data_IF_803310290750
#
_entry.id   IF_803310290750
#
_cell.length_a   1.000
_cell.length_b   1.000
_cell.length_c   1.000
_cell.angle_alpha   90.00
_cell.angle_beta   90.00
_cell.angle_gamma   90.00
#
_symmetry.space_group_name_H-M   'P 1'
#
loop_
_entity.id
_entity.type
_entity.pdbx_description
1 polymer ?
#
# COMPACT_ATOMS: atom_id res chain seq x y z
N UNK A 1 -1.75 -4.46 12.48
CA UNK A 1 -0.70 -3.55 12.11
C UNK A 1 0.88 -4.28 11.08
N UNK A 2 0.97 -5.74 11.19
CA UNK A 2 1.86 -6.32 11.06
C UNK A 2 1.22 -6.46 9.33
N UNK A 3 0.19 -6.85 9.31
CA UNK A 3 -0.41 -7.47 7.91
C UNK A 3 -0.98 -6.36 7.04
N UNK A 4 -1.52 -5.11 7.78
CA UNK A 4 -2.03 -3.77 7.21
C UNK A 4 -0.56 -3.19 6.73
N UNK A 5 0.39 -3.33 7.12
CA UNK A 5 1.29 -2.48 6.95
C UNK A 5 2.48 -3.71 6.13
N UNK A 6 2.20 -4.55 5.65
CA UNK A 6 3.10 -5.55 4.92
C UNK A 6 1.89 -5.32 3.57
N UNK A 7 0.78 -5.18 3.50
CA UNK A 7 0.22 -4.81 2.18
C UNK A 7 -0.13 -3.33 1.70
N UNK A 8 0.36 -2.77 2.47
CA UNK A 8 0.66 -0.65 2.27
C UNK A 8 1.99 -1.30 1.71
N UNK A 9 3.16 -1.63 2.44
CA UNK A 9 4.48 -2.05 1.59
C UNK A 9 4.26 -2.78 -0.10
N UNK A 10 3.20 -3.92 0.03
CA UNK A 10 3.15 -4.45 -1.27
C UNK A 10 2.42 -3.44 -2.66
N UNK A 11 1.37 -2.39 -1.92
CA UNK A 11 1.04 -1.31 -2.88
C UNK A 11 2.09 -0.32 -3.24
N UNK A 12 3.19 0.51 -2.54
CA UNK A 12 4.44 0.95 -2.87
C UNK A 12 5.58 0.44 -3.54
N UNK A 13 5.79 -0.67 -3.37
CA UNK A 13 6.30 -1.76 -4.09
C UNK A 13 5.89 -1.61 -5.90
N UNK A 14 4.78 -2.40 -5.72
CA UNK A 14 4.20 -2.01 -6.77
C UNK A 14 4.66 -0.97 -7.59
N UNK A 15 3.86 0.30 -7.27
CA UNK A 15 4.64 1.71 -7.68
C UNK A 15 6.21 2.02 -8.52
N UNK A 16 6.74 0.88 -7.51
CA UNK A 16 8.33 1.15 -7.48
C UNK A 16 8.32 -0.14 -9.12
N UNK A 17 8.29 -0.96 -8.87
CA UNK A 17 8.24 -1.86 -10.16
C UNK A 17 7.49 -1.26 -11.08
N UNK A 18 6.63 -0.50 -11.45
CA UNK A 18 5.58 -0.32 -12.64
C UNK A 18 7.15 0.99 -13.11
N UNK A 19 7.42 1.63 -12.08
CA UNK A 19 8.54 2.89 -12.63
C UNK A 19 9.62 2.31 -13.44
N UNK A 20 10.06 1.13 -13.37
CA UNK A 20 11.11 0.33 -13.48
C UNK A 20 11.14 -0.11 -15.27
N UNK A 21 9.34 -0.64 -15.11
CA UNK A 21 9.51 -1.04 -17.03
C UNK A 21 9.03 -0.33 -17.57
N UNK A 22 8.99 -0.64 -19.02
CA UNK A 22 8.78 0.60 -20.10
C UNK A 22 7.49 0.45 -20.87
N UNK A 23 6.59 -0.30 -20.00
CA UNK A 23 4.99 -0.17 -19.65
C UNK A 23 4.47 -1.27 -19.34
N UNK A 24 2.85 -1.03 -18.49
CA UNK A 24 2.44 -2.07 -18.34
C UNK A 24 1.22 -2.54 -18.69
N UNK A 25 1.05 -3.66 -18.49
CA UNK A 25 -0.23 -5.02 -19.21
C UNK A 25 -0.66 -4.95 -18.07
N UNK A 26 -2.29 -4.71 -18.07
CA UNK A 26 -3.21 -5.42 -17.26
C UNK A 26 -4.17 -6.21 -18.15
N UNK A 27 -3.85 -7.12 -17.43
CA UNK A 27 -4.30 -8.35 -17.96
C UNK A 27 -5.82 -8.77 -16.95
N UNK A 28 -6.78 -9.80 -17.72
CA UNK A 28 -7.77 -9.78 -17.41
C UNK A 28 -8.13 -10.62 -16.36
N UNK A 29 -6.92 -11.66 -15.23
CA UNK A 29 -6.85 -12.02 -14.04
C UNK A 29 -6.61 -10.88 -12.68
N UNK A 30 -5.72 -9.92 -13.48
CA UNK A 30 -5.25 -8.66 -12.82
C UNK A 30 -6.31 -7.69 -12.65
N UNK A 31 -7.55 -7.49 -12.86
CA UNK A 31 -8.45 -6.68 -13.34
C UNK A 31 -9.02 -6.35 -11.75
N UNK A 32 -9.23 -7.47 -11.19
CA UNK A 32 -10.75 -7.50 -10.08
C UNK A 32 -8.68 -6.73 -8.85
N UNK A 33 -7.95 -6.75 -9.05
CA UNK A 33 -6.63 -6.39 -7.87
C UNK A 33 -7.18 -4.90 -8.06
N UNK A 34 -6.65 -4.55 -9.46
CA UNK A 34 -6.86 -2.87 -9.86
C UNK A 34 -8.09 -2.00 -9.27
N UNK A 35 -8.82 -2.99 -9.46
CA UNK A 35 -10.54 -2.71 -9.22
C UNK A 35 -10.93 -1.91 -7.89
N UNK A 36 -10.34 -2.93 -6.86
CA UNK A 36 -10.18 -2.76 -5.55
C UNK A 36 -9.99 -1.13 -4.57
N UNK A 37 -8.36 -1.12 -6.11
CA UNK A 37 -7.93 0.28 -5.54
C UNK A 37 -8.48 1.42 -6.37
N UNK A 38 -9.94 1.38 -7.06
CA UNK A 38 -10.20 2.16 -7.70
C UNK A 38 -9.81 2.37 -9.23
N UNK A 39 -8.85 1.18 -9.93
CA UNK A 39 -8.11 1.83 -11.10
C UNK A 39 -8.84 0.41 -11.95
N UNK A 40 -9.87 1.44 -13.45
CA UNK A 40 -10.84 0.28 -13.94
C UNK A 40 -10.19 0.08 -15.40
N UNK A 41 -9.09 0.45 -15.40
CA UNK A 41 -8.57 0.15 -16.82
C UNK A 41 -8.25 -0.67 -17.51
N UNK A 42 -7.68 -1.47 -18.41
CA UNK A 42 -6.78 -2.32 -18.53
C UNK A 42 -6.33 -2.79 -20.14
N UNK A 43 -5.44 -3.47 -20.39
CA UNK A 43 -4.77 -3.35 -21.33
C UNK A 43 -3.41 -3.11 -21.61
N UNK A 44 -2.58 -2.73 -22.24
CA UNK A 44 -1.16 -1.69 -22.25
C UNK A 44 -1.48 -0.30 -21.97
N UNK A 45 -0.74 0.13 -21.00
CA UNK A 45 -0.38 1.34 -20.04
C UNK A 45 1.37 1.89 -20.46
N UNK A 46 0.64 3.01 -21.06
CA UNK A 46 2.38 3.56 -21.66
C UNK A 46 2.67 4.57 -20.39
N UNK A 47 4.14 4.63 -20.26
CA UNK A 47 4.40 6.02 -19.36
C UNK A 47 4.00 7.16 -18.97
N UNK A 48 4.28 7.90 -20.97
CA UNK A 48 3.66 8.99 -21.05
C UNK A 48 2.47 9.40 -21.07
N UNK A 49 1.68 9.00 -20.40
CA UNK A 49 -0.55 7.94 -20.67
C UNK A 49 -0.63 9.01 -19.56
N UNK A 50 -1.86 9.39 -18.90
CA UNK A 50 -2.88 10.20 -18.17
C UNK A 50 -2.97 8.49 -17.18
N UNK A 51 -3.50 7.38 -17.81
CA UNK A 51 -3.59 6.35 -17.63
C UNK A 51 -2.45 5.71 -16.48
N UNK A 52 -0.99 6.20 -16.58
CA UNK A 52 0.01 5.93 -16.00
C UNK A 52 -0.15 6.69 -14.71
N UNK A 53 -0.03 7.75 -14.56
CA UNK A 53 -0.55 8.89 -13.43
C UNK A 53 -1.56 8.10 -12.62
N UNK A 54 -2.66 8.24 -13.10
CA UNK A 54 -4.06 7.46 -12.61
C UNK A 54 -3.61 6.12 -11.57
N UNK A 55 -2.79 5.46 -12.20
CA UNK A 55 -2.52 3.86 -11.67
C UNK A 55 -1.54 4.14 -10.94
N UNK A 56 -0.28 5.21 -10.98
CA UNK A 56 0.42 5.42 -9.78
C UNK A 56 -0.10 6.21 -8.61
N UNK A 57 -1.15 7.08 -8.76
CA UNK A 57 -1.66 7.57 -7.96
C UNK A 57 -2.88 7.09 -7.08
N UNK A 58 -3.41 5.80 -7.79
CA UNK A 58 -4.58 4.85 -7.00
C UNK A 58 -3.59 3.77 -6.20
N UNK A 59 -2.24 3.25 -6.92
CA UNK A 59 -1.33 2.69 -5.81
C UNK A 59 -1.09 3.47 -4.47
N UNK A 60 -0.12 4.69 -4.76
CA UNK A 60 0.10 4.78 -3.41
C UNK A 60 -1.18 5.88 -2.49
N UNK A 61 -2.04 5.77 -3.07
CA UNK A 61 -3.47 6.17 -1.78
C UNK A 61 -4.28 5.24 -1.55
N UNK A 62 -3.69 4.20 -2.10
CA UNK A 62 -4.35 2.33 -1.65
C UNK A 62 -3.34 2.40 0.01
N UNK A 63 -1.86 2.65 -0.50
CA UNK A 63 -1.06 2.43 0.37
C UNK A 63 -1.34 3.44 1.42
N UNK A 64 -1.57 4.80 1.46
CA UNK A 64 -1.08 5.58 2.09
C UNK A 64 -2.76 5.56 3.51
N UNK A 65 -3.66 5.21 2.46
CA UNK A 65 -5.08 4.78 3.62
C UNK A 65 -5.09 3.57 4.54
N UNK A 66 -4.23 2.39 3.80
CA UNK A 66 -4.00 1.84 5.23
C UNK A 66 -2.66 2.31 5.80
N UNK A 67 -1.78 3.06 5.52
CA UNK A 67 -1.13 3.29 6.88
C UNK A 67 -1.50 4.61 7.72
N UNK A 68 -2.53 5.12 7.33
CA UNK A 68 -3.18 6.38 7.85
C UNK A 68 -4.01 5.31 9.06
N UNK A 69 -4.40 4.39 8.61
CA UNK A 69 -5.17 2.98 9.48
C UNK A 69 -4.35 2.69 10.59
N UNK A 70 -3.17 2.15 10.18
CA UNK A 70 -2.46 1.95 11.23
C UNK A 70 -2.20 2.67 12.53
N UNK A 71 -2.04 3.81 11.93
CA UNK A 71 -1.64 5.24 12.51
C UNK A 71 -3.02 5.49 13.51
N UNK A 72 -4.14 6.08 13.18
CA UNK A 72 -5.56 6.20 14.20
C UNK A 72 -5.54 4.99 15.00
N UNK A 73 -5.94 3.64 14.42
CA UNK A 73 -5.83 2.68 15.42
C UNK A 73 -4.41 2.47 16.85
N UNK A 74 -3.06 2.67 16.79
CA UNK A 74 -2.19 2.62 17.28
C UNK A 74 -2.71 3.09 18.81
N UNK A 75 -2.52 2.56 19.64
CA UNK A 75 -2.54 2.40 21.57
C UNK A 75 -1.41 3.62 21.67
N UNK A 76 -1.53 4.96 21.97
CA UNK A 76 -0.26 5.74 22.21
C UNK A 76 1.04 6.05 20.57
N UNK A 77 0.44 5.71 19.94
CA UNK A 77 1.42 5.65 18.96
C UNK A 77 1.86 3.96 19.19
N UNK A 78 1.56 3.14 20.21
CA UNK A 78 2.18 1.56 20.51
C UNK A 78 1.66 1.16 19.16
N UNK A 79 2.67 -0.13 18.38
CA UNK A 79 2.15 -0.85 17.66
C UNK A 79 1.79 -2.43 18.43
N UNK A 80 0.45 -2.70 18.03
CA UNK A 80 0.17 -4.36 18.54
C UNK A 80 0.85 -5.11 17.48
N UNK A 81 0.05 -6.70 17.74
CA UNK A 81 0.39 -7.11 16.50
C UNK A 81 -0.71 -7.57 15.82
N UNK A 82 -2.01 -7.40 16.71
CA UNK A 82 -3.07 -7.03 16.05
C UNK A 82 -4.06 -5.93 16.62
N UNK A 83 -5.03 -5.60 15.39
CA UNK A 83 -6.33 -4.81 15.82
C UNK A 83 -7.74 -5.58 16.10
N UNK A 84 -8.79 -5.01 16.86
CA UNK A 84 -9.74 -5.82 16.99
C UNK A 84 -10.25 -5.57 15.41
N UNK A 85 -11.27 -6.53 15.16
CA UNK A 85 -12.10 -5.92 13.80
C UNK A 85 -13.21 -5.30 13.88
N UNK A 86 -14.11 -5.41 15.16
CA UNK A 86 -15.17 -5.05 15.40
C UNK A 86 -14.63 -3.46 16.23
N UNK A 87 -14.08 -3.12 16.89
CA UNK A 87 -13.65 -1.74 17.74
C UNK A 87 -12.19 -0.72 16.52
N UNK A 88 -11.68 -1.94 16.47
CA UNK A 88 -10.06 -1.34 15.94
C UNK A 88 -9.60 -1.02 16.84
N UNK A 89 -9.42 -1.49 18.20
CA UNK A 89 -8.72 -1.59 18.88
C UNK A 89 -7.44 -2.21 18.92
N UNK A 90 -6.29 -1.92 19.85
CA UNK A 90 -5.09 -3.25 19.94
C UNK A 90 -5.46 -4.14 20.55
N UNK A 91 -4.91 -5.50 20.12
CA UNK A 91 -5.17 -6.32 20.88
C UNK A 91 -3.47 -7.61 20.46
N UNK A 92 -3.81 -8.62 21.03
CA UNK A 92 -2.80 -9.26 21.01
C UNK A 92 -1.41 -8.92 21.79
N UNK A 93 0.20 -9.13 21.44
CA UNK A 93 1.63 -8.48 22.07
C UNK A 93 1.10 -7.43 21.77
N UNK A 94 1.60 -5.92 22.55
CA UNK A 94 1.81 -5.18 22.74
C UNK A 94 3.29 -4.44 22.06
N UNK A 95 3.54 -3.58 21.76
CA UNK A 95 4.74 -3.30 21.25
C UNK A 95 5.57 -4.06 20.57
N UNK A 96 4.69 -5.22 19.58
CA UNK A 96 5.84 -6.06 18.40
C UNK A 96 6.39 -5.53 18.16
N UNK A 97 7.86 -5.55 18.27
CA UNK A 97 9.07 -5.35 17.46
C UNK A 97 8.60 -5.76 16.32
N UNK A 98 7.85 -6.44 15.20
CA UNK A 98 7.84 -6.76 13.75
C UNK A 98 6.82 -5.94 13.36
N UNK A 99 5.94 -5.65 14.09
CA UNK A 99 4.63 -4.46 14.00
C UNK A 99 5.28 -3.20 13.39
N UNK A 100 6.73 -2.66 14.70
CA UNK A 100 6.99 -1.51 14.43
C UNK A 100 8.23 -1.52 12.78
N UNK A 101 9.04 -2.75 12.80
CA UNK A 101 9.70 -2.61 11.96
C UNK A 101 9.02 -2.95 10.64
N UNK A 102 7.68 -3.41 10.07
CA UNK A 102 6.99 -3.45 9.08
C UNK A 102 6.36 -1.85 9.04
N UNK A 103 6.09 -1.36 9.61
CA UNK A 103 5.74 0.08 9.43
C UNK A 103 6.87 1.34 8.98
N UNK A 104 8.20 0.54 9.57
CA UNK A 104 9.15 1.27 9.24
C UNK A 104 9.33 1.37 7.48
N UNK A 105 9.81 0.11 7.67
CA UNK A 105 9.99 -0.62 6.11
C UNK A 105 8.65 -0.19 5.03
N UNK A 106 7.41 -0.08 5.09
CA UNK A 106 6.66 0.38 4.97
C UNK A 106 6.40 1.95 4.33
N UNK A 107 7.50 2.47 5.38
CA UNK A 107 7.23 4.26 4.97
C UNK A 107 8.59 4.21 4.57
N UNK A 108 9.30 4.00 4.61
CA UNK A 108 10.65 3.72 3.32
C UNK A 108 10.38 3.54 1.88
N UNK A 109 9.84 2.34 2.10
CA UNK A 109 9.74 2.00 0.18
C UNK A 109 8.99 2.96 -0.34
N UNK A 110 7.29 3.73 0.43
CA UNK A 110 6.65 4.79 0.12
C UNK A 110 8.05 5.96 -0.41
N UNK A 111 8.66 6.43 0.58
CA UNK A 111 9.57 7.40 0.67
C UNK A 111 10.15 7.25 -1.25
N UNK A 112 10.80 5.95 -1.23
CA UNK A 112 11.04 5.67 -2.41
C UNK A 112 10.07 5.64 -3.69
N UNK A 113 8.86 5.23 -3.26
CA UNK A 113 8.22 5.18 -4.62
C UNK A 113 7.35 6.62 -4.70
N UNK A 114 7.42 7.50 -4.17
CA UNK A 114 6.97 8.69 -4.31
C UNK A 114 8.05 9.40 -4.78
N UNK A 115 9.57 9.57 -4.91
CA UNK A 115 10.88 9.79 -5.41
C UNK A 115 10.75 9.50 -6.62
N UNK A 116 10.09 8.82 -7.64
CA UNK A 116 10.41 7.98 -8.65
C UNK A 116 9.06 8.73 -9.59
N UNK A 117 8.29 9.15 -8.97
CA UNK A 117 6.64 10.05 -9.97
C UNK A 117 7.34 10.99 -10.10
#
# INVERSE_FOLDING_TARGET
PLCTANLARFYYQCMIEIANIPYVTITEPMEPFFKQIGFKQSGKISKSSREYNDLQSALLSAGDKLMRAIVYHSDHLELSEQFDRTHGTCMSVRSLTWSYSSFIASSRIREKAISQL
#
